data_IF_548531074448
#
_entry.id   IF_548531074448
#
_cell.length_a   1.000
_cell.length_b   1.000
_cell.length_c   1.000
_cell.angle_alpha   90.00
_cell.angle_beta   90.00
_cell.angle_gamma   90.00
#
_symmetry.space_group_name_H-M   'P 1'
#
loop_
_entity.id
_entity.type
_entity.pdbx_description
1 polymer ?
#
# COMPACT_ATOMS: atom_id res chain seq x y z
N UNK A 1 10.06 -11.62 14.31
CA UNK A 1 8.91 -10.39 13.99
C UNK A 1 8.09 -10.22 14.27
N UNK A 2 7.11 -10.58 13.66
CA UNK A 2 5.67 -10.93 13.57
C UNK A 2 4.95 -11.16 15.37
N UNK A 3 5.81 -12.33 15.73
CA UNK A 3 5.21 -12.26 17.42
C UNK A 3 5.61 -11.34 18.47
N UNK A 4 6.34 -10.44 18.18
CA UNK A 4 6.46 -9.35 19.36
C UNK A 4 6.45 -8.11 18.93
N UNK A 5 6.04 -7.90 17.57
CA UNK A 5 5.81 -6.20 17.00
C UNK A 5 3.86 -6.31 16.65
N UNK A 6 3.18 -7.56 16.58
CA UNK A 6 2.21 -7.38 15.46
C UNK A 6 1.13 -8.36 16.91
N UNK A 7 1.04 -9.24 17.12
CA UNK A 7 0.48 -10.26 17.60
C UNK A 7 -0.55 -9.36 18.96
N UNK A 8 -0.27 -8.50 19.64
CA UNK A 8 -1.58 -7.88 20.50
C UNK A 8 -2.86 -7.16 19.54
N UNK A 9 -2.58 -7.16 18.53
CA UNK A 9 -3.49 -6.36 18.13
C UNK A 9 -4.25 -7.40 16.76
N UNK A 10 -3.25 -7.86 15.82
CA UNK A 10 -3.51 -8.91 14.96
C UNK A 10 -3.85 -10.44 15.21
N UNK A 11 -3.83 -10.62 16.71
CA UNK A 11 -3.96 -12.00 17.29
C UNK A 11 -2.71 -13.25 16.86
N UNK A 12 -2.03 -14.12 17.36
CA UNK A 12 -0.87 -15.14 17.03
C UNK A 12 -1.20 -15.97 15.19
N UNK A 13 -2.46 -16.20 15.34
CA UNK A 13 -2.92 -16.83 14.18
C UNK A 13 -3.12 -15.35 13.11
N UNK A 14 -2.72 -14.32 13.18
CA UNK A 14 -3.20 -13.31 12.36
C UNK A 14 -4.55 -12.57 12.02
N UNK A 15 -5.33 -13.31 12.90
CA UNK A 15 -6.93 -13.00 12.26
C UNK A 15 -7.91 -12.33 12.89
N UNK A 16 -6.42 -11.37 13.28
CA UNK A 16 -7.09 -10.08 14.11
C UNK A 16 -7.30 -9.82 15.85
N UNK A 17 -8.25 -9.14 16.71
CA UNK A 17 -8.58 -8.84 18.10
C UNK A 17 -9.54 -7.86 17.65
N UNK A 18 -10.52 -8.61 18.00
CA UNK A 18 -11.84 -7.36 18.45
C UNK A 18 -11.07 -5.70 19.08
N UNK A 19 -11.63 -5.01 18.31
CA UNK A 19 -11.54 -3.78 19.21
C UNK A 19 -9.82 -3.58 19.31
N UNK A 20 -8.96 -3.85 18.73
CA UNK A 20 -7.70 -3.62 18.60
C UNK A 20 -6.86 -3.70 17.28
N UNK A 21 -7.39 -4.89 16.21
CA UNK A 21 -6.76 -4.56 14.67
C UNK A 21 -7.49 -5.69 14.18
N UNK A 22 -7.36 -5.45 13.08
CA UNK A 22 -8.45 -6.30 11.74
C UNK A 22 -7.09 -7.43 11.95
N UNK A 23 -8.14 -8.71 11.12
CA UNK A 23 -7.34 -9.81 10.16
C UNK A 23 -6.00 -9.09 9.21
N UNK A 24 -5.10 -9.82 9.37
CA UNK A 24 -3.65 -9.65 8.38
C UNK A 24 -4.76 -11.01 6.89
N UNK A 25 -4.89 -11.52 7.48
CA UNK A 25 -5.68 -12.80 6.15
C UNK A 25 -6.36 -12.39 5.59
N UNK A 26 -5.34 -12.58 4.44
CA UNK A 26 -5.81 -12.22 2.53
C UNK A 26 -5.27 -10.90 2.24
N UNK A 27 -4.97 -9.82 3.22
CA UNK A 27 -4.30 -8.06 2.86
C UNK A 27 -3.40 -8.07 1.76
N UNK A 28 -2.17 -9.31 1.80
CA UNK A 28 -1.38 -9.52 1.08
C UNK A 28 -0.46 -8.37 1.51
N UNK A 29 1.11 -8.82 0.92
CA UNK A 29 2.02 -8.19 0.98
C UNK A 29 2.60 -6.97 0.92
N UNK A 30 1.53 -6.54 -0.12
CA UNK A 30 1.68 -4.98 -0.55
C UNK A 30 0.99 -3.97 0.47
N UNK A 31 0.25 -4.21 1.50
CA UNK A 31 -0.22 -3.46 2.77
C UNK A 31 0.51 -3.63 3.81
N UNK A 32 1.48 -4.69 4.08
CA UNK A 32 2.83 -4.39 4.89
C UNK A 32 3.35 -3.51 4.39
N UNK A 33 4.09 -3.73 2.75
CA UNK A 33 5.25 -2.70 2.74
C UNK A 33 5.03 -1.29 2.70
N UNK A 34 3.52 -1.22 2.20
CA UNK A 34 3.36 0.01 2.63
C UNK A 34 3.08 0.65 3.93
N UNK A 35 2.11 -0.03 4.99
CA UNK A 35 2.19 0.22 6.30
C UNK A 35 3.06 0.34 7.12
N UNK A 36 3.99 -0.63 6.91
CA UNK A 36 5.33 -1.11 8.37
C UNK A 36 6.58 -0.38 7.40
N UNK A 37 6.50 -0.16 5.91
CA UNK A 37 7.85 0.66 5.62
C UNK A 37 8.02 1.93 5.29
N UNK A 38 6.28 2.55 5.52
CA UNK A 38 6.21 4.08 5.75
C UNK A 38 6.08 4.09 7.33
N UNK A 39 6.25 3.19 8.17
CA UNK A 39 6.40 3.58 9.67
C UNK A 39 5.12 4.12 10.02
N UNK A 40 3.93 3.80 9.71
CA UNK A 40 2.45 3.64 9.60
C UNK A 40 2.28 2.64 10.84
N UNK A 41 2.35 1.60 10.06
CA UNK A 41 2.16 0.41 11.58
C UNK A 41 4.02 -0.01 11.99
N UNK A 42 4.18 -0.29 13.27
CA UNK A 42 2.74 -0.17 14.27
C UNK A 42 2.03 0.85 14.53
N UNK A 43 0.82 0.97 14.40
CA UNK A 43 0.30 2.47 15.63
C UNK A 43 0.44 2.42 17.04
N UNK A 44 0.24 3.94 16.76
CA UNK A 44 0.10 4.36 18.76
C UNK A 44 -0.53 4.23 18.95
N UNK A 45 -1.98 4.80 17.98
CA UNK A 45 -2.98 4.76 18.56
C UNK A 45 -3.98 5.14 17.38
N UNK A 46 -5.02 4.56 17.81
CA UNK A 46 -6.58 4.72 16.99
C UNK A 46 -6.78 6.14 16.22
N UNK A 47 -6.31 6.73 15.26
CA UNK A 47 -6.74 8.10 15.37
C UNK A 47 -7.54 7.99 14.06
N UNK A 48 -7.84 9.63 13.67
CA UNK A 48 -8.59 9.50 12.03
C UNK A 48 -7.94 9.33 11.29
N UNK A 49 -6.39 9.12 11.05
CA UNK A 49 -5.49 8.95 9.81
C UNK A 49 -3.90 8.17 10.83
N UNK A 50 -3.68 7.12 9.84
CA UNK A 50 -2.46 6.70 10.16
C UNK A 50 -1.23 7.33 9.94
N UNK A 51 -0.94 8.46 10.50
CA UNK A 51 0.49 9.15 10.48
C UNK A 51 1.41 8.71 10.40
N UNK A 52 2.62 9.17 8.88
CA UNK A 52 3.88 8.43 8.81
C UNK A 52 4.71 8.66 9.82
N UNK A 53 5.31 7.99 10.55
CA UNK A 53 6.49 7.82 11.55
C UNK A 53 8.06 7.23 10.56
N UNK A 54 9.33 7.56 11.80
CA UNK A 54 10.36 6.89 11.28
C UNK A 54 10.38 5.48 11.16
N UNK A 55 10.62 4.67 10.42
CA UNK A 55 9.82 3.25 10.30
C UNK A 55 10.61 2.30 11.36
N UNK A 56 10.38 1.37 11.91
CA UNK A 56 11.31 0.88 13.35
C UNK A 56 11.63 -0.42 12.37
N UNK A 57 11.16 -0.84 11.24
CA UNK A 57 11.77 -1.93 10.47
C UNK A 57 13.00 -1.83 9.44
N UNK A 58 13.70 -2.50 9.07
CA UNK A 58 14.36 -1.73 8.00
C UNK A 58 13.68 -2.58 6.84
N UNK A 59 14.35 -2.41 5.51
CA UNK A 59 13.54 -2.76 4.11
C UNK A 59 13.84 -4.51 3.93
N UNK A 60 14.61 -5.11 4.31
CA UNK A 60 14.91 -6.53 4.72
C UNK A 60 13.87 -7.25 5.32
N UNK A 61 13.55 -6.21 6.64
CA UNK A 61 12.65 -7.02 7.71
C UNK A 61 11.13 -6.44 7.11
N UNK A 62 10.76 -5.60 6.70
CA UNK A 62 9.14 -5.06 6.22
C UNK A 62 9.52 -6.15 4.58
N UNK A 63 10.00 -6.71 4.30
CA UNK A 63 10.10 -8.02 3.12
C UNK A 63 9.92 -8.97 3.81
N UNK A 64 10.48 -9.53 4.58
CA UNK A 64 10.70 -10.31 5.38
C UNK A 64 8.90 -10.33 5.65
N UNK A 65 8.29 -9.56 6.89
CA UNK A 65 6.81 -9.46 7.27
C UNK A 65 6.08 -9.27 6.12
N UNK A 66 6.48 -8.56 4.76
CA UNK A 66 5.65 -9.36 3.80
C UNK A 66 5.21 -10.18 3.13
N UNK A 67 6.57 -10.80 3.07
CA UNK A 67 6.19 -12.39 2.73
C UNK A 67 5.74 -13.37 3.98
N UNK A 68 5.68 -13.54 4.86
CA UNK A 68 4.96 -13.92 5.98
C UNK A 68 3.49 -13.27 5.99
N UNK A 69 3.06 -11.99 5.75
CA UNK A 69 1.78 -12.08 5.75
C UNK A 69 0.66 -12.90 4.58
N UNK A 70 1.93 -12.56 3.27
CA UNK A 70 1.45 -13.12 1.87
C UNK A 70 1.11 -14.78 2.18
N UNK A 71 2.35 -15.65 2.98
CA UNK A 71 2.13 -17.20 3.35
C UNK A 71 0.49 -17.58 3.56
N UNK A 72 -0.10 -16.16 4.34
CA UNK A 72 -1.48 -16.48 5.10
C UNK A 72 -2.41 -16.20 4.48
N UNK A 73 -2.65 -15.92 2.85
CA UNK A 73 -3.53 -15.38 2.03
C UNK A 73 -3.31 -15.63 0.83
N UNK A 74 -4.23 -14.68 -0.08
CA UNK A 74 -3.97 -14.39 -1.35
C UNK A 74 -4.41 -12.90 -1.54
N UNK A 75 -3.51 -12.09 -1.29
CA UNK A 75 -3.48 -10.58 -1.48
C UNK A 75 -2.34 -10.17 -2.59
N UNK A 76 -2.56 -8.87 -2.80
CA UNK A 76 -1.88 -7.99 -3.91
C UNK A 76 0.14 -8.04 -3.17
N UNK A 77 1.24 -8.49 -4.05
CA UNK A 77 2.23 -8.78 -4.02
C UNK A 77 3.31 -7.17 -4.72
N UNK A 78 4.18 -6.80 -3.69
CA UNK A 78 5.10 -5.95 -4.52
C UNK A 78 6.41 -6.74 -5.51
N UNK A 79 6.55 -6.54 -7.05
CA UNK A 79 7.34 -7.30 -7.38
C UNK A 79 8.57 -7.16 -6.66
N UNK A 80 9.83 -7.91 -6.81
CA UNK A 80 11.31 -7.56 -6.53
C UNK A 80 11.84 -6.43 -6.67
N UNK A 81 11.74 -6.50 -8.24
CA UNK A 81 11.92 -5.27 -8.90
C UNK A 81 11.15 -4.57 -9.63
N UNK A 82 10.73 -3.64 -8.97
CA UNK A 82 9.71 -2.51 -9.31
C UNK A 82 10.19 -1.54 -10.38
N UNK A 83 11.27 -0.85 -10.50
CA UNK A 83 12.17 -0.44 -11.52
C UNK A 83 11.74 -1.48 -13.02
N UNK A 84 11.77 -2.61 -13.28
CA UNK A 84 11.47 -2.89 -14.47
C UNK A 84 9.89 -2.98 -15.42
N UNK A 85 8.86 -2.23 -13.97
CA UNK A 85 7.88 -1.74 -14.32
C UNK A 85 7.80 -0.47 -15.19
N UNK A 86 9.24 -0.01 -15.34
CA UNK A 86 8.72 1.07 -15.72
C UNK A 86 10.23 1.50 -16.88
N UNK A 87 10.41 0.56 -17.31
CA UNK A 87 11.94 0.65 -18.23
C UNK A 87 11.30 1.09 -19.85
N UNK A 88 9.70 0.10 -20.26
CA UNK A 88 9.15 1.22 -20.96
C UNK A 88 8.12 1.80 -20.70
N UNK A 89 8.16 2.31 -19.55
CA UNK A 89 6.83 2.95 -19.62
C UNK A 89 6.54 4.76 -20.20
N UNK A 90 5.31 4.96 -20.67
CA UNK A 90 5.32 5.91 -21.63
C UNK A 90 4.48 7.00 -20.42
N UNK A 91 5.43 8.11 -19.86
CA UNK A 91 5.23 9.02 -19.11
C UNK A 91 3.99 10.37 -19.37
N UNK A 92 3.50 10.43 -20.89
CA UNK A 92 2.52 10.78 -21.18
C UNK A 92 1.19 10.29 -20.74
N UNK A 93 1.22 8.83 -21.09
CA UNK A 93 -0.39 7.72 -20.76
C UNK A 93 0.12 8.27 -19.04
N UNK A 94 0.90 8.01 -18.40
CA UNK A 94 1.21 8.09 -17.07
C UNK A 94 0.77 9.19 -16.04
N UNK A 95 0.93 10.26 -16.92
CA UNK A 95 0.47 11.30 -16.37
C UNK A 95 -1.17 11.14 -16.66
N UNK A 96 -1.61 10.99 -18.08
CA UNK A 96 -2.82 11.58 -18.39
C UNK A 96 -4.08 10.45 -16.80
N UNK A 97 -3.26 9.05 -16.45
CA UNK A 97 -3.78 8.37 -15.47
C UNK A 97 -3.93 8.87 -14.14
N UNK A 98 -2.52 9.18 -13.94
CA UNK A 98 -2.59 10.41 -12.49
C UNK A 98 -3.66 11.20 -12.47
N UNK A 99 -3.93 12.38 -13.73
CA UNK A 99 -4.47 12.97 -13.35
C UNK A 99 -6.02 12.47 -13.13
N UNK A 100 -6.74 11.94 -13.70
CA UNK A 100 -7.87 11.16 -14.28
C UNK A 100 -8.24 10.38 -12.40
N UNK A 101 -7.30 9.70 -12.61
CA UNK A 101 -7.24 9.07 -11.46
C UNK A 101 -6.94 9.75 -9.57
N UNK A 102 -5.83 9.80 -9.79
CA UNK A 102 -5.23 10.71 -8.46
C UNK A 102 -5.27 11.79 -7.93
N UNK A 103 -5.44 12.70 -9.05
CA UNK A 103 -5.30 14.25 -8.68
C UNK A 103 -5.97 14.67 -8.01
N UNK A 104 -7.68 14.36 -8.80
CA UNK A 104 -8.18 14.30 -7.34
C UNK A 104 -8.12 14.82 -6.20
N UNK A 105 -7.41 13.86 -5.28
CA UNK A 105 -7.02 13.83 -3.84
C UNK A 105 -5.70 14.47 -3.75
N UNK A 106 -4.56 13.82 -4.70
CA UNK A 106 -3.45 14.00 -4.43
C UNK A 106 -2.82 15.29 -4.73
N UNK A 107 -3.33 16.68 -5.82
CA UNK A 107 -3.34 17.11 -5.95
C UNK A 107 -2.52 16.90 -7.43
N UNK A 108 -2.44 17.87 -8.79
CA UNK A 108 -2.00 17.49 -10.19
C UNK A 108 -0.43 17.48 -10.13
N UNK A 109 0.40 18.02 -8.75
CA UNK A 109 1.86 18.08 -8.76
C UNK A 109 2.37 17.08 -7.67
N UNK A 110 1.52 16.17 -6.98
CA UNK A 110 1.31 14.95 -6.17
C UNK A 110 1.52 15.61 -4.71
N UNK A 111 1.42 17.19 -4.49
CA UNK A 111 1.43 17.69 -3.54
C UNK A 111 0.71 17.19 -1.87
N UNK A 112 -0.67 16.48 -2.41
CA UNK A 112 -1.37 16.03 -1.46
C UNK A 112 -2.30 16.76 -1.33
N UNK A 113 -3.56 16.79 -0.66
CA UNK A 113 -4.60 17.87 0.02
C UNK A 113 -5.33 17.17 1.04
N UNK A 114 -6.50 18.51 1.89
CA UNK A 114 -7.35 18.02 2.39
C UNK A 114 -8.75 17.01 1.94
N UNK A 115 -9.27 16.50 3.17
CA UNK A 115 -9.88 15.35 2.97
C UNK A 115 -10.71 16.01 4.22
N UNK A 116 -11.90 15.05 3.68
CA UNK A 116 -13.13 15.22 4.87
C UNK A 116 -13.04 14.89 6.07
N UNK A 117 -13.78 14.61 7.61
CA UNK A 117 -13.14 14.50 8.70
C UNK A 117 -12.27 14.47 9.14
N UNK A 118 -11.27 15.49 8.90
CA UNK A 118 -9.95 16.16 9.33
C UNK A 118 -8.73 14.73 8.75
N UNK A 119 -9.55 13.97 8.13
CA UNK A 119 -8.01 13.14 7.26
C UNK A 119 -7.48 13.96 5.76
N UNK A 120 -6.31 13.73 5.12
CA UNK A 120 -6.15 14.23 4.02
C UNK A 120 -5.08 12.90 3.06
N UNK A 121 -5.25 13.21 1.85
CA UNK A 121 -4.47 12.81 1.10
C UNK A 121 -2.37 13.21 1.34
N UNK A 122 -1.51 12.26 1.12
CA UNK A 122 -0.47 12.62 1.76
C UNK A 122 0.72 13.22 0.39
N UNK A 123 0.93 14.25 0.74
CA UNK A 123 2.49 14.19 -0.69
C UNK A 123 2.82 12.72 -0.96
N UNK A 124 3.06 13.17 -2.45
CA UNK A 124 3.63 11.50 -2.93
C UNK A 124 5.42 11.87 -2.69
N UNK A 125 5.89 13.21 -2.91
CA UNK A 125 7.15 13.28 -3.14
C UNK A 125 8.64 12.60 -2.02
N UNK A 126 8.05 12.36 -1.00
CA UNK A 126 8.65 11.23 -0.17
C UNK A 126 8.88 10.45 -0.21
N UNK A 127 7.83 9.79 -0.88
CA UNK A 127 7.94 8.26 -0.92
C UNK A 127 8.55 7.45 -2.22
N UNK A 128 8.98 6.54 -2.04
CA UNK A 128 10.12 5.77 -3.53
C UNK A 128 8.84 5.01 -4.01
N UNK A 129 9.26 4.45 -5.33
CA UNK A 129 8.55 3.68 -6.51
C UNK A 129 7.87 3.02 -6.16
N UNK A 130 8.71 2.13 -4.80
CA UNK A 130 8.25 0.43 -4.36
C UNK A 130 6.73 1.71 -3.49
N UNK A 131 7.05 1.83 -2.65
CA UNK A 131 5.96 2.57 -1.90
C UNK A 131 4.67 3.20 -2.31
N UNK A 132 4.84 3.84 -3.74
CA UNK A 132 3.87 4.32 -4.34
C UNK A 132 3.09 3.08 -4.95
N UNK A 133 3.84 1.95 -5.47
CA UNK A 133 3.44 0.76 -5.92
C UNK A 133 2.32 -0.09 -5.62
N UNK A 134 3.03 -0.12 -3.67
CA UNK A 134 2.42 -0.96 -2.67
C UNK A 134 1.14 0.01 -2.26
N UNK A 135 1.08 1.46 -2.67
CA UNK A 135 -0.09 2.01 -1.84
C UNK A 135 -1.33 1.97 -3.05
N UNK A 136 -0.68 1.91 -4.09
CA UNK A 136 -1.86 1.85 -5.59
C UNK A 136 -2.52 0.21 -5.62
N UNK A 137 -1.71 -0.66 -5.31
CA UNK A 137 -2.43 -1.76 -4.86
C UNK A 137 -2.92 -2.27 -3.57
N UNK A 138 -2.64 -1.67 -2.79
CA UNK A 138 -3.12 -2.14 -0.76
C UNK A 138 -4.31 -1.01 -0.66
N UNK A 139 -4.50 0.32 -1.46
CA UNK A 139 -5.78 1.08 -1.05
C UNK A 139 -5.56 1.48 0.50
N UNK A 140 -4.51 2.20 0.84
CA UNK A 140 -4.63 2.29 2.04
C UNK A 140 -5.82 3.46 2.72
N UNK A 141 -6.54 2.73 3.64
CA UNK A 141 -7.10 4.12 4.65
C UNK A 141 -8.25 4.56 3.21
N UNK A 142 -8.29 5.47 3.08
CA UNK A 142 -9.53 6.53 2.14
C UNK A 142 -9.27 6.07 1.03
N UNK A 143 -8.11 5.73 0.61
CA UNK A 143 -7.47 5.51 -0.82
C UNK A 143 -8.76 4.44 -1.20
N UNK A 144 -9.22 4.24 -2.52
CA UNK A 144 -9.84 2.87 -3.42
C UNK A 144 -9.09 1.74 -3.59
N UNK A 145 -9.64 0.44 -3.28
CA UNK A 145 -9.07 -0.93 -3.01
C UNK A 145 -9.73 -1.72 -4.31
N UNK A 146 -9.27 -1.87 -4.81
CA UNK A 146 -8.02 -1.97 -5.98
C UNK A 146 -7.96 -1.50 -7.01
N UNK A 147 -6.84 -0.79 -7.03
CA UNK A 147 -6.83 0.23 -8.81
C UNK A 147 -6.92 -0.54 -10.06
N UNK A 148 -8.16 -1.05 -10.77
CA UNK A 148 -8.37 -2.02 -11.78
C UNK A 148 -7.29 -2.28 -12.64
N UNK A 149 -6.34 -1.17 -13.11
CA UNK A 149 -4.75 -0.83 -13.61
C UNK A 149 -3.97 -1.86 -13.83
N UNK A 150 -3.48 -2.15 -12.15
CA UNK A 150 -2.42 -2.99 -11.27
C UNK A 150 -2.91 -4.45 -11.58
N UNK A 151 -3.17 -4.96 -12.68
CA UNK A 151 -2.68 -6.19 -12.70
C UNK A 151 -2.05 -6.68 -13.54
N UNK A 152 -0.77 -7.04 -12.39
CA UNK A 152 0.52 -7.78 -12.71
C UNK A 152 -0.06 -9.11 -13.60
N UNK A 153 0.20 -9.36 -14.66
CA UNK A 153 -0.25 -10.29 -15.21
C UNK A 153 -0.51 -9.99 -17.61
N UNK A 154 0.49 -10.67 -17.84
CA UNK A 154 0.25 -10.32 -19.19
C UNK A 154 -1.24 -11.21 -19.90
N UNK A 155 -2.14 -10.28 -20.10
CA UNK A 155 -3.17 -10.69 -20.64
C UNK A 155 -3.71 -9.85 -21.53
N UNK A 156 -3.16 -9.77 -23.27
CA UNK A 156 -3.38 -9.30 -24.08
C UNK A 156 -4.61 -9.24 -24.61
N UNK A 157 -4.96 -8.05 -24.28
CA UNK A 157 -6.69 -7.83 -24.64
C UNK A 157 -6.73 -8.15 -26.55
N UNK A 158 -7.38 -9.29 -26.59
CA UNK A 158 -7.89 -9.60 -27.16
C UNK A 158 -9.39 -9.20 -27.48
N UNK A 159 -9.78 -7.89 -28.00
CA UNK A 159 -10.85 -7.48 -28.37
C UNK A 159 -11.13 -8.54 -29.35
N UNK A 160 -12.56 -9.00 -28.84
CA UNK A 160 -13.57 -9.74 -30.11
C UNK A 160 -14.60 -9.53 -29.77
N UNK A 161 -15.21 -8.83 -30.42
CA UNK A 161 -16.72 -8.54 -30.90
C UNK A 161 -17.70 -7.93 -29.99
#
# INVERSE_FOLDING_TARGET
>A
MFEVGCITCHGRAAGGVEGRGPSLINVGGASVEFQVGTGRMPLARQEAQAMRKPPQYTDEQVRQLAAYIQSLGTGPVVPDNVNALTEDADLARGGELFRINCSQCHAFGGGGGALTSGKYAPSLHPASDRIIYAAMLSGPQNMPWPYRGVRGGSTLVTESQ
#
